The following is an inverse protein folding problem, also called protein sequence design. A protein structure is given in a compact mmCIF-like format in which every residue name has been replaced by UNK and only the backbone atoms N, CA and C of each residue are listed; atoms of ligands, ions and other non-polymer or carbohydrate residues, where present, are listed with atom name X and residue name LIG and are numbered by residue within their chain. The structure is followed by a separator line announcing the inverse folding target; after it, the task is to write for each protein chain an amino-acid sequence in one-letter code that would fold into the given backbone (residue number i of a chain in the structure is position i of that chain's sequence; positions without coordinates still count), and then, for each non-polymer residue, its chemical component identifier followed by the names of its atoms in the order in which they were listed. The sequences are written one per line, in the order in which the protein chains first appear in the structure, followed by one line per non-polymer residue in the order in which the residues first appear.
data_IF_248655062205
#
_entry.id   IF_248655062205
#
_cell.length_a   1.000
_cell.length_b   1.000
_cell.length_c   1.000
_cell.angle_alpha   90.00
_cell.angle_beta   90.00
_cell.angle_gamma   90.00
#
_symmetry.space_group_name_H-M   'P 1'
#
loop_
_entity.id
_entity.type
_entity.pdbx_description
1 polymer ?
#
# COMPACT_ATOMS: atom_id res chain seq x y z
N UNK A 1 -9.28 -10.64 5.22
CA UNK A 1 -9.10 -10.19 3.81
C UNK A 1 -8.52 -8.41 3.28
N UNK A 2 -7.49 -8.44 2.55
CA UNK A 2 -7.25 -7.47 1.88
C UNK A 2 -7.98 -7.06 0.56
N UNK A 3 -8.37 -5.98 0.83
CA UNK A 3 -9.44 -5.00 -0.04
C UNK A 3 -8.43 -4.58 -1.12
N UNK A 4 -8.31 -4.40 -2.69
CA UNK A 4 -7.61 -3.69 -3.49
C UNK A 4 -7.70 -2.41 -3.52
N UNK A 5 -7.14 -1.42 -3.41
CA UNK A 5 -7.38 0.02 -3.47
C UNK A 5 -7.45 0.62 -4.99
N UNK A 6 -7.07 0.16 -5.58
CA UNK A 6 -7.29 0.21 -6.93
C UNK A 6 -8.04 1.48 -7.49
N UNK A 7 -8.63 0.89 -7.24
CA UNK A 7 -10.72 1.44 -7.26
C UNK A 7 -10.53 2.40 -6.82
N UNK A 8 -10.66 2.68 -5.31
CA UNK A 8 -10.56 4.02 -4.76
C UNK A 8 -9.52 4.97 -4.31
N UNK A 9 -8.40 4.26 -4.41
CA UNK A 9 -7.20 5.75 -4.35
C UNK A 9 -7.47 6.41 -3.44
N UNK A 10 -8.20 6.00 -2.12
CA UNK A 10 -7.64 6.76 -1.20
C UNK A 10 -7.93 6.18 0.28
N UNK A 11 -6.70 7.02 0.99
CA UNK A 11 -6.29 6.26 2.58
C UNK A 11 -8.08 6.39 2.88
N UNK A 12 -8.22 7.27 3.40
CA UNK A 12 -9.79 7.00 3.77
C UNK A 12 -10.55 6.56 3.16
N UNK A 13 -10.91 5.60 2.64
CA UNK A 13 -11.36 4.39 2.39
C UNK A 13 -10.70 3.30 2.93
N UNK A 14 -9.25 3.05 2.78
CA UNK A 14 -8.28 2.06 2.66
C UNK A 14 -8.96 1.94 4.57
N UNK A 15 -8.01 2.77 4.93
CA UNK A 15 -8.64 2.97 6.79
C UNK A 15 -9.99 2.77 7.13
N UNK A 16 -11.03 3.06 6.86
CA UNK A 16 -12.47 2.67 6.77
C UNK A 16 -12.79 1.35 6.54
N UNK A 17 -11.91 0.31 5.66
CA UNK A 17 -12.48 -1.35 5.58
C UNK A 17 -11.10 -1.45 6.71
N UNK A 18 -10.02 -1.18 6.91
CA UNK A 18 -9.29 -1.73 7.86
C UNK A 18 -10.41 -1.56 9.15
N UNK A 19 -10.63 -0.63 9.75
CA UNK A 19 -11.93 -0.66 11.04
C UNK A 19 -12.74 -1.23 10.83
N UNK A 20 -12.92 -1.78 9.71
CA UNK A 20 -14.42 -2.81 9.58
C UNK A 20 -13.93 -4.34 9.60
N UNK A 21 -12.59 -4.66 10.06
CA UNK A 21 -12.02 -6.19 9.72
C UNK A 21 -11.09 -6.01 8.68
N UNK A 22 -10.49 -5.72 7.75
CA UNK A 22 -9.55 -6.04 6.69
C UNK A 22 -8.03 -5.78 7.71
N UNK A 23 -7.75 -6.62 6.96
CA UNK A 23 -6.28 -7.11 7.88
C UNK A 23 -4.77 -5.84 7.27
N UNK A 24 -5.31 -5.64 5.95
CA UNK A 24 -4.61 -4.44 5.11
C UNK A 24 -5.48 -4.18 4.43
N UNK A 25 -4.64 -3.39 2.84
CA UNK A 25 -4.75 -2.84 1.98
C UNK A 25 -3.72 -3.60 0.46
N UNK A 26 -4.71 -3.52 -0.69
CA UNK A 26 -3.30 -4.18 -1.56
C UNK A 26 -3.65 -3.27 -2.60
N UNK A 27 -2.19 -2.85 -3.23
CA UNK A 27 -2.09 -1.43 -4.27
C UNK A 27 -1.61 -2.53 -5.71
N UNK A 28 -1.47 -1.44 -6.65
CA UNK A 28 -0.82 -2.06 -7.60
C UNK A 28 0.48 -1.09 -8.32
N UNK A 29 0.65 -0.32 -7.48
CA UNK A 29 1.95 0.71 -7.88
C UNK A 29 2.69 1.15 -6.39
N UNK A 30 3.85 1.02 -6.24
CA UNK A 30 4.72 1.77 -5.53
C UNK A 30 4.20 3.14 -5.01
N UNK A 31 3.77 4.39 -6.16
CA UNK A 31 3.20 5.23 -6.05
C UNK A 31 2.05 5.25 -5.06
N UNK A 32 0.80 4.46 -5.18
CA UNK A 32 -0.15 4.51 -4.55
C UNK A 32 -0.03 3.43 -3.01
N UNK A 33 0.99 3.03 -2.94
CA UNK A 33 1.49 2.56 -1.47
C UNK A 33 1.87 3.80 -0.91
N UNK A 34 2.99 4.74 -1.46
CA UNK A 34 3.32 6.06 -0.69
C UNK A 34 2.22 6.83 0.07
N UNK A 35 1.44 7.29 -1.05
CA UNK A 35 0.39 7.80 -0.41
C UNK A 35 -0.75 7.29 0.54
N UNK A 36 -0.83 5.95 0.19
CA UNK A 36 -1.61 4.86 1.57
C UNK A 36 -0.62 5.31 2.97
N UNK A 37 0.32 5.13 2.63
CA UNK A 37 1.31 5.17 3.68
C UNK A 37 1.22 6.40 4.72
N UNK A 38 1.42 7.56 3.74
CA UNK A 38 1.36 9.04 4.04
C UNK A 38 -0.34 9.45 4.69
N UNK A 39 -1.28 8.31 4.58
CA UNK A 39 -2.34 8.68 5.03
C UNK A 39 -2.77 7.66 6.46
N UNK A 40 -1.49 7.19 6.68
CA UNK A 40 -1.42 6.25 7.65
C UNK A 40 -1.72 4.87 7.60
N UNK A 41 -1.94 4.00 6.52
CA UNK A 41 -1.98 2.80 6.08
C UNK A 41 -0.73 1.96 6.76
N UNK A 42 -0.91 0.97 7.34
CA UNK A 42 0.83 0.82 7.91
C UNK A 42 0.94 -0.37 7.17
N UNK A 43 -0.05 -1.57 6.44
CA UNK A 43 0.22 -2.84 6.22
C UNK A 43 -0.46 -3.00 4.67
N UNK A 44 0.41 -2.99 3.64
CA UNK A 44 0.44 -2.88 2.03
C UNK A 44 0.71 -3.86 1.51
N UNK A 45 0.11 -4.53 0.14
CA UNK A 45 0.69 -5.60 -0.42
C UNK A 45 0.41 -5.12 -1.56
N UNK A 46 1.58 -4.97 -2.58
CA UNK A 46 1.79 -4.44 -3.83
C UNK A 46 2.05 -5.77 -4.48
N UNK A 47 0.52 -5.80 -5.33
CA UNK A 47 0.02 -6.76 -5.94
C UNK A 47 1.13 -7.17 -7.65
N UNK A 48 2.02 -6.45 -7.54
CA UNK A 48 2.42 -6.13 -9.09
C UNK A 48 4.04 -6.16 -9.31
N UNK A 49 4.63 -6.57 -9.90
CA UNK A 49 6.09 -6.64 -10.54
C UNK A 49 6.48 -5.54 -10.54
N UNK A 50 8.32 -5.21 -9.60
CA UNK A 50 8.56 -3.84 -9.23
C UNK A 50 10.01 -3.81 -10.48
N UNK A 51 9.74 -3.99 -11.59
CA UNK A 51 11.26 -3.84 -12.09
C UNK A 51 12.36 -2.82 -12.04
N UNK A 52 11.81 -1.50 -11.88
CA UNK A 52 13.12 -0.44 -12.35
C UNK A 52 13.52 0.08 -11.09
N UNK A 53 14.99 -0.61 -10.95
CA UNK A 53 15.98 -0.02 -10.01
C UNK A 53 15.82 1.35 -9.04
N UNK A 54 14.74 2.11 -9.65
CA UNK A 54 14.21 3.46 -8.93
C UNK A 54 12.85 3.23 -8.08
N UNK A 55 12.01 2.49 -8.65
CA UNK A 55 11.19 1.78 -8.10
C UNK A 55 10.87 1.42 -6.65
N UNK A 56 12.48 0.21 -6.86
CA UNK A 56 12.82 -0.62 -5.71
C UNK A 56 13.46 -0.46 -4.66
N UNK A 57 13.69 0.87 -4.96
CA UNK A 57 14.77 2.21 -4.22
C UNK A 57 13.67 2.92 -2.77
N UNK A 58 12.91 3.03 -3.70
CA UNK A 58 11.46 4.02 -3.37
C UNK A 58 10.39 2.76 -2.20
N UNK A 59 10.43 1.82 -2.75
CA UNK A 59 9.54 0.72 -2.17
C UNK A 59 10.73 0.60 -0.53
N UNK A 60 11.93 0.17 -1.02
CA UNK A 60 12.83 0.18 0.09
C UNK A 60 13.23 1.05 1.25
N UNK A 61 12.66 2.30 0.70
CA UNK A 61 12.45 3.71 1.61
C UNK A 61 11.13 3.20 2.54
N UNK A 62 10.10 3.30 1.86
CA UNK A 62 8.95 2.82 2.39
C UNK A 62 8.75 1.55 3.50
N UNK A 63 9.26 0.43 3.20
CA UNK A 63 9.42 -0.44 4.00
C UNK A 63 10.06 -0.13 5.15
N UNK A 64 10.53 1.25 5.22
CA UNK A 64 11.14 1.06 6.89
C UNK A 64 10.09 2.07 7.30
N UNK A 65 9.38 3.03 7.01
CA UNK A 65 7.72 3.05 7.49
C UNK A 65 6.55 2.45 8.04
N UNK A 66 6.26 1.53 7.29
CA UNK A 66 5.11 0.43 6.24
C UNK A 66 5.42 -1.05 6.68
N UNK A 67 4.65 -2.18 6.99
CA UNK A 67 4.74 -2.74 6.60
C UNK A 67 4.42 -3.64 5.03
N UNK A 68 5.25 -3.19 4.12
CA UNK A 68 5.17 -3.34 2.70
C UNK A 68 5.69 -4.90 1.90
N UNK A 69 4.76 -5.55 1.25
CA UNK A 69 5.18 -7.07 0.43
C UNK A 69 4.37 -6.53 -0.79
N UNK A 70 5.16 -7.25 -1.39
CA UNK A 70 5.24 -7.19 -2.44
C UNK A 70 5.00 -8.99 -3.32
#
# INVERSE_FOLDING_TARGET
MRPHTKTTKSPYWALKQIDAGAVGVCCAKVGEAEVLVEGGVSDILITSEIISASKIARLAALARDADIKV
#
